data_IF_070261531438
#
_entry.id   IF_070261531438
#
_cell.length_a   1.000
_cell.length_b   1.000
_cell.length_c   1.000
_cell.angle_alpha   90.00
_cell.angle_beta   90.00
_cell.angle_gamma   90.00
#
_symmetry.space_group_name_H-M   'P 1'
#
loop_
_entity.id
_entity.type
_entity.pdbx_description
1 polymer ?
#
# COMPACT_ATOMS: atom_id res chain seq x y z
N UNK A 1 -13.75 -25.96 1.56
CA UNK A 1 -12.10 -26.08 1.44
C UNK A 1 -12.06 -28.19 1.34
N UNK A 2 -11.37 -28.35 0.57
CA UNK A 2 -11.04 -29.94 -0.05
C UNK A 2 -12.30 -30.31 -1.02
N UNK A 3 -12.62 -31.38 -1.14
CA UNK A 3 -13.13 -32.29 -1.62
C UNK A 3 -14.38 -31.91 -2.36
N UNK A 4 -15.61 -31.20 -1.11
CA UNK A 4 -16.89 -30.59 -1.16
C UNK A 4 -16.33 -29.60 -2.29
N UNK A 5 -15.54 -28.31 -1.78
CA UNK A 5 -15.03 -27.37 -3.13
C UNK A 5 -14.58 -27.53 -4.41
N UNK A 6 -14.08 -28.87 -4.62
CA UNK A 6 -13.97 -29.22 -5.99
C UNK A 6 -14.99 -29.63 -6.13
N UNK A 7 -15.71 -30.71 -6.07
CA UNK A 7 -16.95 -30.57 -6.50
C UNK A 7 -17.97 -29.93 -6.96
N UNK A 8 -18.09 -28.94 -6.71
CA UNK A 8 -18.92 -27.85 -6.52
C UNK A 8 -18.33 -26.89 -7.77
N UNK A 9 -16.92 -26.53 -7.46
CA UNK A 9 -16.07 -25.27 -8.28
C UNK A 9 -15.01 -26.25 -9.51
N UNK A 10 -15.21 -27.33 -9.62
CA UNK A 10 -13.89 -28.03 -10.28
C UNK A 10 -12.82 -28.20 -9.38
N UNK A 11 -11.42 -28.34 -10.57
CA UNK A 11 -10.24 -28.89 -10.32
C UNK A 11 -9.82 -27.60 -9.38
N UNK A 12 -9.96 -26.79 -9.99
CA UNK A 12 -9.35 -24.95 -9.67
C UNK A 12 -9.81 -25.42 -8.09
N UNK A 13 -10.64 -25.54 -7.75
CA UNK A 13 -11.30 -25.09 -6.04
C UNK A 13 -10.37 -26.22 -5.31
N UNK A 14 -9.33 -26.74 -5.68
CA UNK A 14 -8.61 -28.16 -4.85
C UNK A 14 -8.30 -27.27 -3.39
N UNK A 15 -7.35 -26.04 -3.69
CA UNK A 15 -7.32 -25.69 -2.61
C UNK A 15 -8.28 -24.50 -1.72
N UNK A 16 -8.95 -24.67 -1.93
CA UNK A 16 -10.63 -23.87 -1.54
C UNK A 16 -11.18 -22.96 -2.55
N UNK A 17 -11.94 -22.54 -2.28
CA UNK A 17 -13.01 -21.49 -2.78
C UNK A 17 -13.48 -20.10 -1.62
N UNK A 18 -13.17 -19.14 -1.73
CA UNK A 18 -13.55 -18.06 -1.43
C UNK A 18 -15.00 -16.94 -2.38
N UNK A 19 -16.16 -17.60 -1.96
CA UNK A 19 -17.15 -16.96 -2.48
C UNK A 19 -17.35 -15.25 -2.33
N UNK A 20 -17.55 -14.75 -3.20
CA UNK A 20 -18.01 -12.77 -2.69
C UNK A 20 -19.11 -12.68 -3.31
N UNK A 21 -20.30 -12.01 -2.39
CA UNK A 21 -21.38 -11.71 -2.77
C UNK A 21 -21.12 -10.62 -2.72
N UNK A 22 -21.66 -9.40 -3.71
CA UNK A 22 -21.47 -8.27 -3.51
C UNK A 22 -23.12 -7.59 -2.84
N UNK A 23 -22.92 -6.57 -2.68
CA UNK A 23 -24.32 -5.74 -1.78
C UNK A 23 -25.12 -5.30 -3.29
N UNK A 24 -26.70 -5.48 -2.75
CA UNK A 24 -27.08 -4.95 -3.79
C UNK A 24 -28.19 -4.17 -2.86
N UNK A 25 -29.22 -3.31 -3.55
CA UNK A 25 -30.52 -2.93 -3.53
C UNK A 25 -31.56 -4.02 -2.57
N UNK A 26 -32.19 -3.46 -1.67
CA UNK A 26 -33.12 -5.15 -1.45
C UNK A 26 -34.89 -4.12 -1.20
N UNK A 27 -35.78 -5.04 -1.64
CA UNK A 27 -37.30 -4.47 -1.93
C UNK A 27 -37.53 -4.24 -0.37
N UNK A 28 -38.05 -3.09 -0.22
CA UNK A 28 -38.70 -2.43 1.04
C UNK A 28 -37.79 -1.95 2.22
N UNK A 29 -36.81 -1.84 1.67
CA UNK A 29 -35.47 -1.47 2.56
C UNK A 29 -35.08 0.06 2.07
N UNK A 30 -34.63 1.05 3.14
CA UNK A 30 -33.75 2.31 2.74
C UNK A 30 -33.02 2.45 4.03
N UNK A 31 -31.70 2.71 3.23
CA UNK A 31 -30.53 2.35 4.06
C UNK A 31 -29.44 3.21 4.07
N UNK A 32 -28.99 4.44 4.78
CA UNK A 32 -27.61 4.80 4.55
C UNK A 32 -27.00 4.57 5.57
N UNK A 33 -25.58 4.06 5.44
CA UNK A 33 -24.30 3.39 6.10
C UNK A 33 -23.17 4.42 5.96
N UNK A 34 -22.72 5.02 6.69
CA UNK A 34 -20.93 5.77 6.89
C UNK A 34 -20.77 4.81 7.54
N UNK A 35 -19.32 4.40 6.89
CA UNK A 35 -18.29 3.70 8.07
C UNK A 35 -16.95 4.77 8.11
N UNK A 36 -16.26 4.72 9.34
CA UNK A 36 -15.37 5.09 9.24
C UNK A 36 -14.34 4.49 10.05
N UNK A 37 -12.88 4.06 9.36
CA UNK A 37 -11.55 2.80 10.21
C UNK A 37 -10.70 3.99 10.18
N UNK A 38 -9.26 3.87 11.22
CA UNK A 38 -7.86 4.39 11.05
C UNK A 38 -7.36 3.48 11.76
N UNK A 39 -6.47 3.33 10.76
CA UNK A 39 -5.23 2.40 11.50
C UNK A 39 -3.95 2.75 11.33
N UNK A 40 -3.06 2.79 12.96
CA UNK A 40 -1.96 3.03 13.05
C UNK A 40 -0.71 1.75 12.73
N UNK A 41 0.01 2.41 11.56
CA UNK A 41 1.09 1.23 11.39
C UNK A 41 2.34 1.67 12.32
N UNK A 42 3.48 0.57 12.88
CA UNK A 42 4.24 0.96 13.49
C UNK A 42 5.76 -0.23 12.93
N UNK A 43 6.83 0.03 12.68
CA UNK A 43 7.61 -0.92 12.25
C UNK A 43 8.18 -1.64 13.93
N UNK A 44 7.79 -3.03 14.01
CA UNK A 44 7.88 -4.21 14.96
C UNK A 44 9.15 -4.27 15.18
N UNK A 45 9.63 -5.45 13.98
CA UNK A 45 11.00 -6.41 14.12
C UNK A 45 11.73 -5.23 13.59
N UNK A 46 13.01 -5.08 14.10
CA UNK A 46 13.73 -4.26 13.87
C UNK A 46 14.55 -4.98 13.87
N UNK A 47 15.95 -5.04 12.79
CA UNK A 47 17.40 -5.79 13.31
C UNK A 47 17.77 -4.83 14.36
N UNK A 48 18.73 -5.84 15.23
CA UNK A 48 19.50 -5.23 16.50
C UNK A 48 21.04 -5.53 15.90
N UNK A 49 21.40 -4.26 15.98
CA UNK A 49 22.82 -3.79 15.52
C UNK A 49 23.65 -3.82 16.94
N UNK A 50 24.77 -4.82 16.28
CA UNK A 50 25.88 -5.01 17.33
C UNK A 50 26.56 -3.11 17.96
N UNK A 51 27.50 -3.12 18.82
CA UNK A 51 27.97 -2.01 19.72
C UNK A 51 29.26 -2.06 20.25
N UNK A 52 29.64 -3.56 19.77
CA UNK A 52 31.51 -4.25 20.55
C UNK A 52 32.25 -3.56 19.68
N UNK A 53 31.73 -3.66 17.88
CA UNK A 53 33.36 -3.29 16.56
C UNK A 53 32.85 -2.23 15.92
N UNK A 54 33.45 -1.49 16.18
CA UNK A 54 33.71 0.25 15.57
C UNK A 54 33.47 -0.31 13.98
N UNK A 55 33.88 0.51 12.76
CA UNK A 55 33.60 0.52 11.22
C UNK A 55 35.25 -0.17 10.84
N UNK A 56 35.43 -1.06 10.09
CA UNK A 56 37.05 -1.36 9.64
C UNK A 56 37.33 -0.70 9.04
N UNK A 57 36.03 0.20 7.35
CA UNK A 57 36.61 1.13 6.71
C UNK A 57 35.25 1.99 6.40
N UNK A 58 35.39 2.31 5.47
CA UNK A 58 34.02 3.08 5.27
C UNK A 58 32.80 2.53 5.21
N UNK A 59 32.98 0.72 5.01
CA UNK A 59 31.46 0.44 4.62
C UNK A 59 31.40 -1.10 5.45
N UNK A 60 31.83 -1.33 6.02
CA UNK A 60 32.23 -2.42 6.81
C UNK A 60 32.06 -2.03 8.65
N UNK A 61 31.43 -2.73 9.51
CA UNK A 61 30.92 -2.49 10.89
C UNK A 61 32.01 -3.46 11.82
N UNK A 62 32.88 -4.19 11.52
CA UNK A 62 33.41 -5.45 12.48
C UNK A 62 35.08 -4.88 12.32
N UNK A 63 35.59 -3.47 12.63
CA UNK A 63 36.57 -3.08 12.92
C UNK A 63 37.31 -3.50 14.24
N UNK A 64 38.08 -2.71 14.93
CA UNK A 64 38.49 -2.94 15.96
C UNK A 64 37.61 -2.72 17.07
N UNK A 65 37.83 -3.95 18.43
CA UNK A 65 36.97 -3.37 19.37
C UNK A 65 36.91 -2.13 19.98
N UNK A 66 35.87 -1.46 20.03
CA UNK A 66 35.33 -0.24 21.16
C UNK A 66 33.83 -0.21 21.34
N UNK A 67 33.90 0.33 22.34
CA UNK A 67 32.22 0.99 23.34
C UNK A 67 31.70 1.96 21.82
N UNK A 68 31.18 1.38 21.06
CA UNK A 68 30.02 2.39 20.20
C UNK A 68 29.16 2.58 21.43
N UNK A 69 29.39 4.30 21.02
CA UNK A 69 28.43 5.49 21.84
C UNK A 69 27.22 5.71 20.91
N UNK A 70 27.16 5.42 19.83
CA UNK A 70 26.42 6.30 18.95
C UNK A 70 25.22 5.27 18.51
N UNK A 71 24.27 5.87 18.76
CA UNK A 71 22.54 5.29 18.84
C UNK A 71 22.69 4.49 17.82
N UNK A 72 21.82 3.77 17.62
CA UNK A 72 20.92 2.87 16.43
C UNK A 72 20.29 3.87 15.61
N UNK A 73 20.28 4.23 14.32
CA UNK A 73 19.70 4.82 13.55
C UNK A 73 18.23 4.00 13.06
N UNK A 74 17.86 2.68 12.71
CA UNK A 74 16.91 2.13 12.38
C UNK A 74 15.61 2.58 12.81
N UNK A 75 15.63 2.86 14.46
CA UNK A 75 14.06 2.42 14.79
C UNK A 75 13.92 4.33 14.37
N UNK A 76 14.90 5.51 14.17
CA UNK A 76 14.08 6.62 14.17
C UNK A 76 14.12 7.25 12.67
N UNK A 77 14.57 5.84 11.47
CA UNK A 77 14.02 6.19 10.02
C UNK A 77 12.54 6.08 9.99
N UNK A 78 11.91 5.50 11.09
CA UNK A 78 10.38 5.17 10.56
C UNK A 78 9.71 5.85 11.56
N UNK A 79 8.53 6.50 10.94
CA UNK A 79 7.40 6.95 11.51
C UNK A 79 6.49 5.77 11.71
N UNK A 80 5.41 6.17 12.53
CA UNK A 80 3.62 5.81 12.40
C UNK A 80 3.27 6.54 11.42
N UNK A 81 2.88 5.10 10.76
CA UNK A 81 1.76 4.63 9.23
C UNK A 81 0.66 5.48 9.87
N UNK A 82 -0.22 5.70 9.03
CA UNK A 82 -1.75 5.71 9.69
C UNK A 82 -2.45 5.71 7.85
N UNK A 83 -3.52 5.05 7.92
CA UNK A 83 -4.54 4.93 6.77
C UNK A 83 -5.91 4.51 7.22
N UNK A 84 -6.55 5.82 6.82
CA UNK A 84 -7.76 6.16 6.59
C UNK A 84 -8.88 6.02 5.55
N UNK A 85 -9.89 5.23 6.16
CA UNK A 85 -11.40 4.70 5.13
C UNK A 85 -12.47 5.22 5.81
N UNK A 86 -12.94 5.66 4.68
CA UNK A 86 -14.30 6.28 4.79
C UNK A 86 -14.97 5.69 3.80
N UNK A 87 -16.15 5.42 4.01
CA UNK A 87 -17.32 5.13 3.22
C UNK A 87 -18.44 5.33 3.40
N UNK A 88 -19.29 5.52 2.24
CA UNK A 88 -20.92 6.16 2.28
C UNK A 88 -21.47 5.40 1.87
N UNK A 89 -22.78 4.35 2.16
CA UNK A 89 -23.60 3.51 1.37
C UNK A 89 -24.38 3.94 1.40
N UNK A 90 -25.54 3.74 0.27
CA UNK A 90 -26.58 4.23 0.13
C UNK A 90 -28.01 2.70 -0.65
N UNK A 91 -28.39 2.79 0.11
CA UNK A 91 -29.76 1.25 -0.68
C UNK A 91 -30.84 1.70 -0.47
N UNK A 92 -31.85 1.53 -1.23
CA UNK A 92 -33.24 1.51 -1.70
C UNK A 92 -33.44 0.62 -2.66
N UNK A 93 -34.77 0.76 -2.30
CA UNK A 93 -35.63 -0.25 -3.71
C UNK A 93 -37.54 -0.96 -3.34
N UNK A 94 -37.71 -1.30 -4.31
CA UNK A 94 -39.15 -1.79 -4.29
C UNK A 94 -38.93 -3.38 -4.98
N UNK A 95 -40.25 -3.99 -5.31
CA UNK A 95 -40.27 -5.08 -5.71
C UNK A 95 -39.90 -5.26 -7.27
N UNK A 96 -39.79 -3.69 -7.55
CA UNK A 96 -39.46 -3.39 -8.87
C UNK A 96 -37.93 -3.41 -9.49
N UNK A 97 -37.54 -2.34 -8.75
CA UNK A 97 -36.32 -1.53 -8.63
C UNK A 97 -35.27 -2.11 -7.51
N UNK A 98 -34.17 -1.91 -7.38
CA UNK A 98 -33.54 -2.50 -5.94
C UNK A 98 -32.16 -1.44 -6.84
N UNK A 99 -31.65 -0.43 -5.99
CA UNK A 99 -30.50 -0.07 -5.77
C UNK A 99 -29.67 0.27 -4.72
N UNK A 100 -28.38 -0.04 -4.86
CA UNK A 100 -27.04 0.02 -4.26
C UNK A 100 -26.05 0.74 -4.97
N UNK A 101 -26.18 2.14 -3.90
CA UNK A 101 -24.41 3.25 -4.10
C UNK A 101 -23.97 2.74 -3.21
N UNK A 102 -22.20 2.89 -3.42
CA UNK A 102 -21.25 3.01 -2.49
C UNK A 102 -20.19 4.09 -3.19
N UNK A 103 -19.86 4.96 -2.28
CA UNK A 103 -18.19 5.13 -2.24
C UNK A 103 -17.56 5.46 -1.21
N UNK A 104 -16.29 4.43 -1.49
CA UNK A 104 -14.97 4.83 -0.10
C UNK A 104 -13.95 5.44 -0.82
N UNK A 105 -13.60 5.91 0.12
CA UNK A 105 -12.06 7.13 0.15
C UNK A 105 -10.98 5.86 0.85
N UNK A 106 -9.95 6.13 0.76
CA UNK A 106 -8.27 5.67 1.25
C UNK A 106 -7.72 6.40 0.98
N UNK A 107 -7.09 7.10 2.40
CA UNK A 107 -5.85 7.84 2.51
C UNK A 107 -4.61 7.16 2.93
N UNK A 108 -3.53 7.38 2.78
CA UNK A 108 -2.54 6.08 3.42
C UNK A 108 -1.52 7.15 3.49
N UNK A 109 -0.76 7.08 5.00
CA UNK A 109 1.03 7.70 4.74
C UNK A 109 1.84 6.34 5.29
N UNK A 110 2.44 6.02 4.91
CA UNK A 110 2.88 5.08 4.90
C UNK A 110 4.37 5.03 6.09
N UNK A 111 4.97 4.12 7.10
CA UNK A 111 5.95 4.03 7.81
C UNK A 111 6.88 4.50 7.55
N UNK A 112 7.83 4.71 5.98
CA UNK A 112 8.63 5.61 5.49
C UNK A 112 8.18 6.79 5.30
N UNK A 113 8.86 7.76 4.94
CA UNK A 113 8.76 9.26 4.71
C UNK A 113 8.04 8.72 3.18
N UNK A 114 7.47 10.33 2.64
CA UNK A 114 6.82 10.24 1.37
C UNK A 114 6.12 9.08 1.13
N UNK A 115 5.58 8.34 1.58
CA UNK A 115 4.85 7.51 1.08
C UNK A 115 3.76 7.24 1.25
N UNK A 116 2.90 7.49 0.20
CA UNK A 116 1.71 8.03 -0.14
C UNK A 116 0.37 7.39 -0.80
N UNK A 117 -0.48 6.68 -0.31
CA UNK A 117 -1.34 5.93 -0.95
C UNK A 117 -3.47 7.29 -0.95
N UNK A 118 -3.95 7.44 -2.19
CA UNK A 118 -5.38 7.98 -2.20
C UNK A 118 -6.02 6.91 -2.94
N UNK A 119 -6.88 6.17 -2.82
CA UNK A 119 -7.96 5.53 -3.49
C UNK A 119 -9.10 5.95 -2.99
N UNK A 120 -9.70 5.99 -4.44
CA UNK A 120 -10.92 6.24 -4.65
C UNK A 120 -12.22 5.25 -4.89
N UNK A 121 -13.23 4.98 -4.52
CA UNK A 121 -13.95 3.75 -5.13
C UNK A 121 -15.19 3.87 -5.08
N UNK A 122 -15.95 4.06 -6.26
CA UNK A 122 -17.55 3.73 -6.22
C UNK A 122 -17.81 2.67 -7.20
N UNK A 123 -19.15 2.57 -6.58
CA UNK A 123 -19.86 1.28 -7.14
C UNK A 123 -21.68 1.76 -7.05
N UNK A 124 -21.45 1.13 -8.47
CA UNK A 124 -23.16 1.53 -8.62
C UNK A 124 -24.10 -0.08 -9.11
N UNK A 125 -24.72 -0.33 -8.36
CA UNK A 125 -26.03 -1.68 -8.97
C UNK A 125 -27.12 -1.55 -8.46
N UNK A 126 -28.05 -1.67 -10.31
CA UNK A 126 -29.69 -1.95 -10.04
C UNK A 126 -29.55 -2.76 -10.56
N UNK A 127 -30.91 -3.36 -9.74
CA UNK A 127 -31.37 -4.41 -10.43
C UNK A 127 -32.91 -4.29 -10.56
N UNK A 128 -32.98 -4.25 -11.84
CA UNK A 128 -34.65 -4.23 -12.16
C UNK A 128 -35.19 -5.26 -12.65
N UNK A 129 -36.80 -5.17 -12.39
CA UNK A 129 -37.40 -6.88 -12.27
C UNK A 129 -38.69 -6.18 -13.49
N UNK A 130 -39.01 -6.63 -14.32
CA UNK A 130 -40.30 -6.85 -15.35
C UNK A 130 -40.87 -8.18 -15.50
N UNK A 131 -42.28 -7.93 -16.47
CA UNK A 131 -43.12 -8.72 -16.51
C UNK A 131 -43.38 -10.18 -15.31
N UNK A 132 -43.80 -9.43 -14.41
CA UNK A 132 -44.12 -9.78 -12.86
C UNK A 132 -42.70 -11.17 -12.49
N UNK A 133 -41.73 -10.46 -12.36
CA UNK A 133 -40.37 -11.40 -12.30
C UNK A 133 -40.07 -12.46 -13.60
N UNK A 134 -40.57 -12.80 -14.50
CA UNK A 134 -40.33 -13.40 -15.70
C UNK A 134 -38.82 -12.40 -16.39
N UNK A 135 -38.64 -11.15 -16.23
CA UNK A 135 -37.41 -11.04 -16.74
C UNK A 135 -36.66 -9.79 -15.41
N UNK A 136 -35.33 -10.29 -15.15
CA UNK A 136 -34.71 -9.81 -14.14
C UNK A 136 -33.56 -9.19 -14.78
N UNK A 137 -33.04 -7.64 -14.76
CA UNK A 137 -31.69 -7.41 -15.19
C UNK A 137 -31.12 -6.69 -14.22
N UNK A 138 -29.59 -7.27 -14.13
CA UNK A 138 -28.83 -6.92 -12.74
C UNK A 138 -27.51 -6.15 -13.54
N UNK A 139 -27.42 -4.79 -13.51
CA UNK A 139 -26.71 -4.09 -13.64
C UNK A 139 -25.49 -3.89 -12.68
N UNK A 140 -24.52 -3.58 -12.99
CA UNK A 140 -23.22 -3.12 -11.87
C UNK A 140 -21.56 -2.01 -12.34
N UNK A 141 -21.75 -1.21 -11.73
CA UNK A 141 -20.72 -0.50 -12.52
C UNK A 141 -19.59 -0.28 -11.16
N UNK A 142 -18.11 -0.22 -10.87
CA UNK A 142 -17.01 -0.55 -10.07
C UNK A 142 -16.32 0.23 -11.08
N UNK A 143 -16.05 1.69 -10.04
CA UNK A 143 -15.09 2.55 -10.90
C UNK A 143 -14.10 2.74 -9.40
N UNK A 144 -12.94 2.41 -10.04
CA UNK A 144 -11.11 2.63 -8.89
C UNK A 144 -10.53 3.72 -9.32
N UNK A 145 -10.17 4.62 -8.94
CA UNK A 145 -8.63 5.61 -9.09
C UNK A 145 -7.93 4.90 -8.10
N UNK A 146 -6.71 4.79 -8.13
CA UNK A 146 -5.85 4.94 -6.88
C UNK A 146 -4.39 5.49 -7.65
N UNK A 147 -3.70 6.26 -6.38
CA UNK A 147 -2.85 6.76 -6.73
C UNK A 147 -1.56 6.65 -5.91
N UNK A 148 -0.50 5.90 -6.31
CA UNK A 148 0.91 5.78 -4.81
C UNK A 148 1.75 6.32 -5.25
N UNK A 149 2.12 7.23 -4.31
CA UNK A 149 3.55 7.73 -4.11
C UNK A 149 4.55 7.16 -3.31
N UNK A 150 5.85 6.73 -4.17
CA UNK A 150 6.93 5.98 -3.38
C UNK A 150 7.15 5.07 -2.70
N UNK A 151 6.21 3.92 -3.67
CA UNK A 151 6.07 2.65 -3.20
C UNK A 151 7.21 2.18 -2.85
N UNK A 152 7.36 1.13 -1.72
CA UNK A 152 8.58 0.98 -1.09
C UNK A 152 9.42 -0.34 -2.33
N UNK A 153 10.44 -0.08 -2.64
CA UNK A 153 11.37 -1.08 -3.50
C UNK A 153 11.68 -2.32 -2.96
N UNK A 154 11.39 -3.53 -2.75
CA UNK A 154 11.74 -4.69 -1.93
C UNK A 154 13.51 -4.97 -2.47
N UNK A 155 13.68 -5.68 -1.68
CA UNK A 155 15.54 -6.46 -2.12
C UNK A 155 16.76 -5.53 -1.63
N UNK A 156 17.63 -5.89 -2.47
CA UNK A 156 18.76 -5.23 -2.49
C UNK A 156 19.03 -4.28 -3.34
N UNK A 157 17.80 -3.51 -3.81
CA UNK A 157 17.93 -2.74 -5.04
C UNK A 157 18.39 -1.40 -4.35
N UNK A 158 19.16 -0.50 -5.16
CA UNK A 158 19.71 0.36 -4.96
C UNK A 158 19.02 1.56 -4.77
N UNK A 159 17.60 1.54 -5.21
CA UNK A 159 16.41 2.29 -4.66
C UNK A 159 15.41 2.31 -3.13
N UNK A 160 16.56 0.85 -2.57
CA UNK A 160 15.89 0.86 -2.05
C UNK A 160 16.39 0.97 -0.18
N UNK A 161 15.74 2.47 0.19
CA UNK A 161 16.55 3.04 1.60
C UNK A 161 16.99 2.10 2.92
N UNK A 162 16.36 0.94 2.80
CA UNK A 162 16.34 0.31 3.66
C UNK A 162 18.02 -0.54 3.54
N UNK A 163 18.51 -0.66 2.67
CA UNK A 163 20.29 -0.92 2.43
C UNK A 163 20.85 0.06 2.84
N UNK A 164 21.25 1.24 2.66
CA UNK A 164 21.76 2.02 2.84
C UNK A 164 21.65 2.00 4.57
N UNK A 165 20.90 2.03 4.96
CA UNK A 165 19.92 2.05 6.29
C UNK A 165 20.78 0.96 7.08
N UNK A 166 20.14 -0.42 6.66
CA UNK A 166 20.77 -1.22 7.55
C UNK A 166 22.21 -1.79 7.42
N UNK A 167 23.22 -1.41 6.69
CA UNK A 167 24.28 -1.59 5.84
C UNK A 167 25.28 -0.33 6.90
N UNK A 168 24.90 0.84 7.48
CA UNK A 168 25.40 1.73 7.65
C UNK A 168 26.63 1.76 8.88
N UNK A 169 27.45 1.95 8.73
CA UNK A 169 28.63 1.68 9.62
C UNK A 169 28.45 1.99 11.28
N UNK A 170 28.79 1.25 12.18
CA UNK A 170 28.67 1.44 13.39
C UNK A 170 30.11 2.18 14.20
N UNK A 171 29.66 3.54 14.84
CA UNK A 171 30.52 4.43 15.38
C UNK A 171 30.20 5.84 14.57
N UNK A 172 29.65 5.35 13.32
CA UNK A 172 29.86 6.67 12.41
C UNK A 172 27.72 7.46 12.82
N UNK A 173 28.03 8.80 12.80
CA UNK A 173 26.24 9.65 13.46
C UNK A 173 26.20 9.64 12.04
N UNK A 174 24.71 9.16 11.60
CA UNK A 174 23.71 9.36 10.54
C UNK A 174 23.02 10.85 10.64
N UNK A 175 22.99 11.64 11.50
CA UNK A 175 22.57 12.73 11.60
C UNK A 175 23.02 13.79 10.59
N UNK A 176 24.20 13.98 10.31
CA UNK A 176 24.85 14.83 9.25
C UNK A 176 24.53 14.42 7.78
N UNK A 177 24.27 12.77 7.40
CA UNK A 177 23.99 12.48 6.05
C UNK A 177 22.05 12.56 6.29
N UNK A 178 21.43 12.93 7.03
CA UNK A 178 20.12 13.10 6.99
C UNK A 178 19.99 14.68 7.11
N UNK A 179 20.56 15.38 7.67
CA UNK A 179 20.31 17.14 7.98
C UNK A 179 20.85 17.55 6.59
N UNK A 180 21.74 17.10 5.99
CA UNK A 180 23.13 17.31 4.64
C UNK A 180 22.55 15.89 3.69
N UNK A 181 21.44 15.67 3.07
CA UNK A 181 21.86 14.48 2.46
C UNK A 181 21.94 14.42 0.87
N UNK A 182 22.14 15.73 0.48
CA UNK A 182 22.90 16.52 -0.70
C UNK A 182 24.11 17.24 -0.30
N UNK A 183 24.35 17.32 -1.38
CA UNK A 183 25.93 18.13 -1.75
C UNK A 183 26.16 19.17 -3.16
N UNK A 184 26.24 20.24 -3.20
CA UNK A 184 26.59 20.67 -4.61
C UNK A 184 27.60 20.14 -5.19
N UNK A 185 27.71 19.42 -6.27
CA UNK A 185 29.38 18.93 -7.45
C UNK A 185 29.01 19.91 -8.18
N UNK A 186 30.33 20.48 -8.20
CA UNK A 186 30.64 21.74 -9.00
C UNK A 186 31.09 21.07 -10.51
N UNK A 187 31.63 19.79 -10.49
CA UNK A 187 32.48 19.28 -12.05
C UNK A 187 30.45 18.96 -12.54
N UNK A 188 29.80 18.41 -12.12
CA UNK A 188 28.34 18.18 -12.64
C UNK A 188 27.63 19.18 -12.98
N UNK A 189 27.41 20.77 -11.85
CA UNK A 189 26.74 21.49 -11.55
C UNK A 189 25.17 20.81 -11.44
N UNK A 190 25.17 19.92 -10.12
CA UNK A 190 24.05 19.25 -9.66
C UNK A 190 24.48 19.16 -8.28
N UNK A 191 23.11 18.62 -7.41
CA UNK A 191 23.79 18.43 -6.18
C UNK A 191 23.65 17.15 -6.37
N UNK A 192 24.28 16.08 -5.89
CA UNK A 192 24.03 14.31 -5.63
C UNK A 192 24.22 14.37 -3.96
N UNK A 193 23.90 13.03 -3.65
CA UNK A 193 24.13 12.28 -2.31
C UNK A 193 24.94 12.71 -1.82
N UNK A 194 25.17 12.90 -0.78
CA UNK A 194 25.84 13.18 0.58
C UNK A 194 25.97 11.84 1.23
N UNK A 195 26.93 11.02 0.89
CA UNK A 195 27.08 9.35 1.68
C UNK A 195 28.47 9.08 1.69
N UNK A 196 29.08 8.19 2.73
CA UNK A 196 30.37 7.96 3.34
C UNK A 196 31.08 7.04 2.77
N UNK A 197 30.21 6.20 1.66
CA UNK A 197 30.51 5.29 0.05
C UNK A 197 29.71 6.01 -0.84
N UNK A 198 30.26 6.88 -0.96
CA UNK A 198 29.89 7.50 -3.01
C UNK A 198 30.04 6.74 -4.32
N UNK A 199 31.05 5.99 -4.18
CA UNK A 199 31.50 4.84 -5.00
C UNK A 199 30.42 3.63 -5.45
N UNK A 200 29.57 3.35 -3.74
CA UNK A 200 29.27 2.01 -3.65
C UNK A 200 27.23 2.16 -4.89
N UNK A 201 27.23 1.48 -5.46
CA UNK A 201 26.11 1.43 -6.65
C UNK A 201 24.67 1.00 -5.31
N UNK A 202 25.02 -0.16 -4.64
CA UNK A 202 23.90 -0.89 -3.86
C UNK A 202 23.74 0.01 -2.63
N UNK A 203 24.65 1.04 -1.96
CA UNK A 203 24.31 1.74 -0.79
C UNK A 203 24.07 2.97 -0.71
N UNK A 204 23.28 3.48 -0.86
CA UNK A 204 23.01 5.09 -1.27
C UNK A 204 22.28 5.85 0.49
N UNK A 205 22.92 6.84 0.26
CA UNK A 205 21.95 7.71 1.39
C UNK A 205 20.58 7.53 1.45
N UNK A 206 19.92 6.83 2.66
CA UNK A 206 18.47 6.43 2.39
C UNK A 206 17.39 8.01 2.64
N UNK A 207 18.14 9.18 3.11
CA UNK A 207 17.03 10.17 3.09
C UNK A 207 17.58 10.99 1.85
N UNK A 208 18.64 10.55 1.38
CA UNK A 208 18.23 11.09 -0.16
C UNK A 208 17.16 10.31 -1.06
N UNK A 209 17.13 9.34 -1.24
CA UNK A 209 16.14 7.93 -2.11
C UNK A 209 15.14 8.92 -1.13
N UNK A 210 14.96 8.86 -0.26
CA UNK A 210 13.13 9.34 0.52
C UNK A 210 12.96 10.54 0.08
N UNK A 211 13.86 11.87 -0.77
CA UNK A 211 13.33 12.64 -0.46
C UNK A 211 13.70 13.26 -2.79
N UNK A 212 14.46 12.77 -3.01
CA UNK A 212 14.99 12.53 -4.36
C UNK A 212 14.49 11.60 -5.42
N UNK A 213 14.44 10.67 -4.98
CA UNK A 213 13.74 9.28 -5.58
C UNK A 213 12.53 9.35 -5.62
N UNK A 214 11.82 9.94 -6.45
CA UNK A 214 10.14 9.78 -6.25
C UNK A 214 9.72 9.08 -7.70
N UNK A 215 9.03 8.35 -7.40
CA UNK A 215 8.18 7.23 -8.18
C UNK A 215 6.40 7.66 -7.85
N UNK A 216 5.50 7.37 -8.83
CA UNK A 216 4.08 7.59 -9.03
C UNK A 216 3.32 6.69 -9.58
N UNK A 217 2.62 5.88 -8.82
CA UNK A 217 1.96 5.20 -9.82
C UNK A 217 0.46 5.38 -9.37
N UNK A 218 -0.06 5.29 -11.36
CA UNK A 218 -1.84 5.58 -11.26
C UNK A 218 -2.20 4.45 -11.80
N UNK A 219 -3.62 3.54 -10.81
CA UNK A 219 -4.62 3.13 -11.59
C UNK A 219 -5.68 3.35 -12.02
N UNK A 220 -6.59 3.26 -12.86
CA UNK A 220 -7.54 3.72 -12.98
C UNK A 220 -8.70 2.18 -13.63
N UNK A 221 -9.67 2.21 -13.05
CA UNK A 221 -10.11 0.78 -13.56
C UNK A 221 -11.24 0.64 -13.45
N UNK A 222 -12.42 0.34 -14.20
CA UNK A 222 -13.20 0.32 -14.52
C UNK A 222 -13.80 -1.04 -14.77
N UNK A 223 -14.98 -1.68 -14.18
CA UNK A 223 -15.67 -2.92 -14.36
C UNK A 223 -16.90 -2.50 -14.65
N UNK A 224 -17.56 -3.13 -15.28
CA UNK A 224 -18.93 -3.29 -15.67
C UNK A 224 -19.54 -4.45 -16.01
N UNK A 225 -20.60 -5.03 -15.40
CA UNK A 225 -21.41 -6.15 -15.50
C UNK A 225 -22.73 -5.76 -15.82
N UNK A 226 -23.63 -6.65 -16.52
CA UNK A 226 -24.54 -7.02 -16.94
C UNK A 226 -24.90 -8.67 -17.20
N UNK A 227 -26.37 -8.68 -16.41
CA UNK A 227 -26.84 -9.86 -16.40
C UNK A 227 -28.24 -9.70 -16.33
N UNK A 228 -28.61 -11.19 -17.46
CA UNK A 228 -29.80 -10.85 -17.82
C UNK A 228 -30.53 -12.23 -17.46
N UNK A 229 -31.79 -12.08 -16.62
CA UNK A 229 -32.61 -14.07 -16.50
C UNK A 229 -34.03 -13.76 -16.47
N UNK A 230 -34.16 -14.55 -17.69
CA UNK A 230 -35.37 -14.65 -18.45
C UNK A 230 -35.85 -16.25 -17.93
N UNK A 231 -37.21 -16.25 -17.43
CA UNK A 231 -38.15 -17.54 -17.11
C UNK A 231 -38.86 -17.50 -18.14
N UNK A 232 -39.01 -18.64 -18.61
CA UNK A 232 -39.09 -19.07 -20.26
C UNK A 232 -40.50 -19.80 -19.66
N UNK A 233 -40.58 -20.44 -18.70
CA UNK A 233 -42.15 -20.62 -18.40
C UNK A 233 -42.00 -21.10 -16.43
#
# INVERSE_FOLDING_TARGET
KGAPAAALYGTQAANGVILITTKKGLAGKQEVAFTSSVAFDKAMMLPKLQNHYGMSDEIESWGERENITTGNPIPSFFRTGVTAIHSLSFMTGNERVQTYFSYANTTGKGILENHKLSKHNINLRETATFYEGRLKIDGNVNLLSQHVKNRPVPGGFYMNPLVGLYRFPRGMDITEYKEHFEVWNEERHLNVQNWHAPTEDFEQNPYWIQERITSRDQRIRAIVSLALNLKIT
#
